data_IF_387173721507
#
_entry.id   IF_387173721507
#
_cell.length_a   1.000
_cell.length_b   1.000
_cell.length_c   1.000
_cell.angle_alpha   90.00
_cell.angle_beta   90.00
_cell.angle_gamma   90.00
#
_symmetry.space_group_name_H-M   'P 1'
#
loop_
_entity.id
_entity.type
_entity.pdbx_description
1 polymer ?
#
# COMPACT_ATOMS: atom_id res chain seq x y z
N UNK A 1 6.50 -30.43 -0.88
CA UNK A 1 6.76 -29.02 -1.92
C UNK A 1 5.70 -29.26 -2.92
N UNK A 2 4.33 -28.94 -2.36
CA UNK A 2 2.90 -29.01 -3.27
C UNK A 2 3.35 -28.06 -4.47
N UNK A 3 3.14 -28.66 -5.93
CA UNK A 3 3.61 -27.57 -6.51
C UNK A 3 2.80 -26.77 -7.17
N UNK A 4 2.03 -26.01 -6.36
CA UNK A 4 0.91 -24.97 -6.06
C UNK A 4 1.46 -23.42 -6.70
N UNK A 5 0.76 -23.11 -7.75
CA UNK A 5 1.07 -22.00 -8.47
C UNK A 5 0.71 -20.64 -7.84
N UNK A 6 0.99 -19.65 -8.33
CA UNK A 6 0.69 -18.51 -7.36
C UNK A 6 -1.17 -18.42 -7.28
N UNK A 7 -1.50 -18.25 -5.80
CA UNK A 7 -2.62 -18.31 -5.11
C UNK A 7 -3.59 -17.59 -5.71
N UNK A 8 -4.87 -17.42 -5.83
CA UNK A 8 -6.07 -16.29 -6.09
C UNK A 8 -6.74 -15.66 -4.98
N UNK A 9 -7.36 -14.70 -5.34
CA UNK A 9 -8.02 -14.50 -4.01
C UNK A 9 -9.24 -15.07 -3.68
N UNK A 10 -9.75 -15.91 -4.71
CA UNK A 10 -11.00 -17.13 -4.30
C UNK A 10 -10.71 -17.94 -3.49
N UNK A 11 -9.14 -18.80 -4.10
CA UNK A 11 -8.60 -19.58 -3.03
C UNK A 11 -8.07 -19.47 -1.77
N UNK A 12 -7.49 -18.06 -1.63
CA UNK A 12 -7.34 -17.20 -0.44
C UNK A 12 -9.16 -17.44 0.46
N UNK A 13 -9.56 -16.78 -0.15
CA UNK A 13 -11.13 -16.20 0.58
C UNK A 13 -12.13 -17.86 0.26
N UNK A 14 -11.53 -18.90 0.15
CA UNK A 14 -12.54 -20.22 0.37
C UNK A 14 -12.36 -20.41 2.35
N UNK A 15 -13.75 -20.09 2.42
CA UNK A 15 -14.70 -20.23 3.68
C UNK A 15 -13.81 -19.41 4.92
N UNK A 16 -13.69 -18.04 4.01
CA UNK A 16 -13.79 -16.58 4.82
C UNK A 16 -14.95 -15.96 4.83
N UNK A 17 -15.64 -15.35 5.82
CA UNK A 17 -16.70 -14.75 5.98
C UNK A 17 -16.51 -13.56 6.47
N UNK A 18 -16.91 -12.32 5.91
CA UNK A 18 -16.21 -11.04 6.14
C UNK A 18 -17.35 -10.29 6.32
N UNK A 19 -18.42 -10.71 6.72
CA UNK A 19 -19.99 -10.37 7.04
C UNK A 19 -20.10 -9.51 7.94
N UNK A 20 -20.81 -7.84 8.27
CA UNK A 20 -19.96 -7.04 9.41
C UNK A 20 -18.48 -6.71 9.53
N UNK A 21 -17.74 -6.57 8.65
CA UNK A 21 -16.63 -6.00 8.35
C UNK A 21 -16.75 -5.33 7.59
N UNK A 22 -16.05 -3.54 7.76
CA UNK A 22 -15.75 -2.40 6.76
C UNK A 22 -14.38 -2.73 6.07
N UNK A 23 -14.19 -2.36 5.02
CA UNK A 23 -12.80 -2.39 4.08
C UNK A 23 -12.81 -0.69 3.69
N UNK A 24 -11.79 0.03 3.83
CA UNK A 24 -11.42 1.51 3.10
C UNK A 24 -10.44 0.88 1.92
N UNK A 25 -10.43 1.14 0.68
CA UNK A 25 -9.42 0.24 -0.14
C UNK A 25 -9.06 1.97 -1.18
N UNK A 26 -7.89 1.81 -0.93
CA UNK A 26 -7.31 3.24 -2.01
C UNK A 26 -7.08 2.52 -3.52
N UNK A 27 -7.50 3.26 -4.50
CA UNK A 27 -7.26 2.85 -5.93
C UNK A 27 -7.70 1.85 -6.15
N UNK A 28 -9.06 1.78 -5.74
CA UNK A 28 -9.94 0.84 -6.39
C UNK A 28 -10.91 0.89 -7.38
N UNK A 29 -10.32 1.85 -8.63
CA UNK A 29 -10.86 2.08 -9.97
C UNK A 29 -10.45 1.46 -10.93
N UNK A 30 -9.44 0.32 -10.86
CA UNK A 30 -8.56 -0.56 -11.55
C UNK A 30 -7.68 -1.50 -10.94
N UNK A 31 -7.16 -2.19 -11.75
CA UNK A 31 -5.89 -3.42 -11.53
C UNK A 31 -6.01 -3.75 -10.28
N UNK A 32 -4.83 -4.28 -9.29
CA UNK A 32 -5.19 -4.95 -8.03
C UNK A 32 -6.22 -4.47 -6.87
N UNK A 33 -6.26 -2.72 -6.57
CA UNK A 33 -7.26 -2.29 -5.69
C UNK A 33 -8.66 -2.48 -6.40
N UNK A 34 -9.24 -2.57 -7.65
CA UNK A 34 -10.12 -3.14 -8.06
C UNK A 34 -10.45 -4.07 -7.69
N UNK A 35 -9.41 -5.34 -8.03
CA UNK A 35 -9.93 -6.66 -7.53
C UNK A 35 -9.46 -7.19 -6.00
N UNK A 36 -9.01 -6.43 -5.21
CA UNK A 36 -8.90 -6.38 -3.88
C UNK A 36 -10.42 -6.17 -3.63
N UNK A 37 -10.57 -5.13 -4.03
CA UNK A 37 -12.19 -4.51 -3.36
C UNK A 37 -13.47 -5.65 -3.36
N UNK A 38 -13.46 -6.15 -5.03
CA UNK A 38 -14.22 -7.30 -5.23
C UNK A 38 -14.47 -8.21 -4.44
N UNK A 39 -12.88 -8.80 -4.20
CA UNK A 39 -12.61 -10.04 -3.68
C UNK A 39 -12.85 -9.45 -2.09
N UNK A 40 -12.85 -9.05 -1.33
CA UNK A 40 -13.56 -8.66 -0.37
C UNK A 40 -15.03 -7.82 -0.05
N UNK A 41 -15.78 -7.37 -0.70
CA UNK A 41 -16.82 -7.74 -1.11
C UNK A 41 -17.42 -8.58 -1.31
N UNK A 42 -17.21 -9.81 -2.21
CA UNK A 42 -17.90 -10.96 -2.47
C UNK A 42 -17.74 -12.08 -1.09
N UNK A 43 -16.57 -12.03 -0.12
CA UNK A 43 -16.46 -12.67 1.20
C UNK A 43 -17.52 -12.27 2.02
N UNK A 44 -18.23 -10.46 1.29
CA UNK A 44 -19.05 -10.46 2.73
C UNK A 44 -18.92 -8.45 3.38
N UNK A 45 -17.65 -8.58 2.93
CA UNK A 45 -17.24 -7.23 3.41
C UNK A 45 -17.98 -5.85 3.36
N UNK A 46 -18.36 -4.32 3.88
CA UNK A 46 -19.08 -3.44 3.26
C UNK A 46 -17.66 -2.77 2.79
N UNK A 47 -17.70 -2.43 1.89
CA UNK A 47 -16.63 -1.96 0.62
C UNK A 47 -16.63 0.23 0.80
N UNK A 48 -15.44 0.77 0.65
CA UNK A 48 -15.99 1.72 0.84
C UNK A 48 -14.91 2.32 -0.70
N UNK A 49 -14.67 2.52 -1.68
CA UNK A 49 -13.43 2.78 -2.45
C UNK A 49 -13.00 4.49 -2.85
N UNK A 50 -11.78 4.67 -2.11
CA UNK A 50 -11.28 5.68 -1.89
C UNK A 50 -10.25 6.02 -3.34
N UNK A 51 -10.61 6.80 -4.04
CA UNK A 51 -10.32 6.84 -5.51
C UNK A 51 -10.38 8.08 -5.89
N UNK A 52 -9.53 8.30 -7.16
CA UNK A 52 -9.61 9.79 -8.33
C UNK A 52 -10.27 9.73 -8.66
N UNK A 53 -10.51 8.76 -9.56
CA UNK A 53 -11.30 8.94 -10.78
C UNK A 53 -13.46 8.09 -10.27
N UNK A 54 -13.36 9.02 -9.75
CA UNK A 54 -15.18 8.72 -9.58
C UNK A 54 -16.49 7.85 -10.20
N UNK A 55 -15.97 8.43 -11.63
CA UNK A 55 -17.15 8.07 -12.69
C UNK A 55 -16.39 6.31 -13.44
N UNK A 56 -15.38 6.06 -13.23
CA UNK A 56 -14.50 5.24 -13.67
C UNK A 56 -14.78 3.70 -12.70
N UNK A 57 -14.93 4.18 -11.49
CA UNK A 57 -14.75 3.57 -10.11
C UNK A 57 -16.08 2.90 -10.20
N UNK A 58 -17.59 3.90 -10.54
CA UNK A 58 -19.02 3.53 -10.65
C UNK A 58 -19.32 2.69 -11.48
N UNK A 59 -18.59 2.19 -12.62
CA UNK A 59 -18.42 1.43 -13.87
C UNK A 59 -18.04 0.25 -13.42
N UNK A 60 -17.02 0.21 -12.68
CA UNK A 60 -16.39 -0.93 -12.24
C UNK A 60 -16.51 -2.22 -11.09
N UNK A 61 -17.18 -1.64 -10.10
CA UNK A 61 -17.68 -1.13 -8.62
C UNK A 61 -18.74 -1.24 -7.85
N UNK A 62 -19.79 -1.88 -7.31
CA UNK A 62 -21.32 -1.37 -6.82
C UNK A 62 -20.93 -1.36 -5.01
N UNK A 63 -19.79 -0.03 -4.41
CA UNK A 63 -19.47 0.76 -3.57
C UNK A 63 -19.73 2.03 -3.18
N UNK A 64 -19.67 2.28 -1.77
CA UNK A 64 -19.42 3.45 -1.28
C UNK A 64 -18.58 4.36 -2.17
N UNK A 65 -18.08 5.25 -2.56
CA UNK A 65 -17.02 6.04 -3.06
C UNK A 65 -17.05 7.47 -2.54
N UNK A 66 -14.98 7.52 -1.96
CA UNK A 66 -15.04 9.03 -1.86
C UNK A 66 -13.48 9.17 -2.69
N UNK A 67 -14.12 10.39 -3.01
CA UNK A 67 -12.57 11.29 -3.95
C UNK A 67 -11.81 11.45 -3.13
N UNK A 68 -10.44 11.17 -3.72
CA UNK A 68 -9.22 10.90 -2.80
C UNK A 68 -7.81 11.54 -3.96
N UNK A 69 -7.50 12.62 -3.75
CA UNK A 69 -6.05 12.43 -4.32
C UNK A 69 -4.76 12.34 -3.46
N UNK A 70 -4.26 11.01 -3.54
CA UNK A 70 -3.01 11.12 -2.58
C UNK A 70 -2.07 12.10 -3.42
N UNK A 71 -2.11 12.79 -3.94
CA UNK A 71 -1.13 13.63 -4.43
C UNK A 71 -1.68 15.43 -3.83
N UNK A 72 -2.63 15.53 -3.29
CA UNK A 72 -2.62 16.24 -2.76
C UNK A 72 -3.28 16.23 -0.99
N UNK A 73 -2.54 16.72 0.08
CA UNK A 73 -2.58 16.09 1.52
C UNK A 73 -4.09 16.81 1.80
N UNK A 74 -4.80 18.19 1.19
CA UNK A 74 -6.04 18.51 1.32
C UNK A 74 -7.04 17.57 1.08
N UNK A 75 -6.73 16.95 -0.17
CA UNK A 75 -7.83 15.72 -0.87
C UNK A 75 -7.75 15.20 0.13
N UNK A 76 -6.84 14.70 0.96
CA UNK A 76 -6.74 13.41 1.59
C UNK A 76 -7.56 13.64 3.02
N UNK A 77 -6.79 14.89 3.34
CA UNK A 77 -8.03 14.96 4.50
C UNK A 77 -9.35 15.18 4.49
N UNK A 78 -9.41 15.75 3.14
CA UNK A 78 -11.14 15.98 3.30
C UNK A 78 -11.89 14.59 2.89
N UNK A 79 -11.03 13.46 2.02
CA UNK A 79 -10.98 12.25 2.15
C UNK A 79 -11.44 11.30 3.73
N UNK A 80 -10.53 11.75 4.52
CA UNK A 80 -10.64 11.44 5.75
C UNK A 80 -11.65 11.18 6.44
N UNK A 81 -11.92 12.71 6.87
CA UNK A 81 -13.23 13.37 7.11
C UNK A 81 -14.33 12.44 6.51
N UNK A 82 -14.58 12.26 4.90
CA UNK A 82 -15.57 12.17 4.34
C UNK A 82 -15.92 10.89 5.04
N UNK A 83 -14.81 10.15 4.96
CA UNK A 83 -14.82 8.40 5.36
C UNK A 83 -15.17 8.05 6.63
N UNK A 84 -14.93 9.14 7.67
CA UNK A 84 -15.10 9.05 9.54
C UNK A 84 -16.86 9.69 9.50
N UNK A 85 -17.17 10.28 8.64
CA UNK A 85 -18.67 10.86 8.49
C UNK A 85 -19.37 9.25 8.21
N UNK A 86 -19.12 8.39 7.56
CA UNK A 86 -19.58 7.39 6.80
C UNK A 86 -19.62 6.09 7.59
N UNK A 87 -18.48 5.65 8.26
CA UNK A 87 -18.26 4.56 9.16
C UNK A 87 -17.23 4.48 10.36
N UNK A 88 -18.33 4.45 11.34
CA UNK A 88 -18.29 4.55 12.96
C UNK A 88 -16.95 3.68 12.96
N UNK A 89 -16.53 2.51 12.12
CA UNK A 89 -15.45 1.38 12.23
C UNK A 89 -14.76 1.10 11.01
N UNK A 90 -13.63 0.90 10.67
CA UNK A 90 -12.90 0.86 9.89
C UNK A 90 -12.10 -0.60 10.14
N UNK A 91 -12.49 -2.30 9.68
CA UNK A 91 -11.41 -3.07 9.70
C UNK A 91 -10.67 -3.56 9.23
N UNK A 92 -10.25 -3.05 8.38
CA UNK A 92 -9.84 -3.29 7.01
C UNK A 92 -8.86 -1.98 6.19
N UNK A 93 -7.90 -1.01 6.41
CA UNK A 93 -7.43 -0.34 5.74
C UNK A 93 -6.46 -0.94 4.46
N UNK A 94 -6.61 -0.97 3.01
CA UNK A 94 -5.65 -1.10 2.20
C UNK A 94 -5.19 -0.16 1.22
N UNK A 95 -3.97 0.37 1.83
CA UNK A 95 -3.18 1.54 1.21
C UNK A 95 -2.78 0.79 -0.30
N UNK A 96 -3.57 0.70 -1.11
CA UNK A 96 -2.91 0.17 -2.28
C UNK A 96 -3.05 1.40 -3.44
N UNK A 97 -3.11 2.25 -3.98
CA UNK A 97 -3.35 3.23 -4.81
C UNK A 97 -1.74 3.58 -4.28
N UNK A 98 -1.35 3.68 -6.13
CA UNK A 98 0.24 4.38 -6.34
C UNK A 98 0.62 4.83 -7.63
N UNK A 99 1.77 5.02 -7.55
CA UNK A 99 2.29 5.49 -8.95
C UNK A 99 3.88 4.72 -9.00
N UNK A 100 4.51 4.86 -10.36
CA UNK A 100 5.46 3.70 -10.64
C UNK A 100 6.46 4.70 -11.74
N UNK A 101 7.78 5.02 -11.36
CA UNK A 101 8.54 5.20 -12.28
C UNK A 101 7.97 6.69 -13.36
N UNK A 102 7.54 7.28 -12.41
CA UNK A 102 6.84 8.56 -13.08
C UNK A 102 8.38 9.85 -13.67
N UNK A 103 8.43 10.27 -14.27
CA UNK A 103 9.22 11.17 -14.87
C UNK A 103 9.09 12.09 -12.98
N UNK A 104 10.17 12.94 -12.81
CA UNK A 104 10.07 14.24 -12.02
C UNK A 104 9.09 14.91 -12.05
N UNK A 105 8.18 14.94 -11.14
CA UNK A 105 7.05 15.69 -10.91
C UNK A 105 6.73 15.99 -9.08
N UNK A 106 5.75 16.96 -9.27
CA UNK A 106 5.79 17.20 -7.86
C UNK A 106 4.29 16.67 -7.28
N UNK A 107 4.01 16.97 -5.95
CA UNK A 107 2.58 16.83 -5.09
C UNK A 107 2.13 18.44 -5.30
N UNK A 108 0.89 18.50 -5.09
CA UNK A 108 0.10 19.46 -4.73
C UNK A 108 1.37 20.40 -3.32
N UNK A 109 1.84 19.66 -2.57
CA UNK A 109 2.74 20.18 -1.73
C UNK A 109 4.29 20.63 -1.89
N UNK A 110 4.74 19.94 -3.04
CA UNK A 110 5.73 20.01 -3.87
C UNK A 110 6.96 18.42 -3.63
N UNK A 111 6.35 17.93 -2.86
CA UNK A 111 6.79 16.92 -2.73
C UNK A 111 7.19 15.58 -3.85
N UNK A 112 8.31 14.89 -3.96
CA UNK A 112 8.42 13.88 -5.08
C UNK A 112 7.31 13.18 -5.35
N UNK A 113 6.36 13.05 -6.72
CA UNK A 113 5.25 12.36 -6.50
C UNK A 113 5.58 10.80 -6.26
N UNK A 114 5.81 10.35 -6.25
CA UNK A 114 6.15 9.00 -5.76
C UNK A 114 6.32 8.60 -4.64
N UNK A 115 7.26 9.42 -4.26
CA UNK A 115 7.45 9.48 -2.27
C UNK A 115 5.83 10.28 -1.66
N UNK A 116 5.38 11.33 -2.27
CA UNK A 116 4.17 12.03 -1.23
C UNK A 116 2.84 11.22 -2.15
N UNK A 117 2.65 10.46 -3.17
CA UNK A 117 1.35 9.82 -3.54
C UNK A 117 1.75 8.48 -2.82
N UNK A 118 2.55 7.67 -2.78
CA UNK A 118 3.03 6.20 -2.37
C UNK A 118 2.74 5.88 -0.94
N UNK A 119 3.70 7.40 -0.31
CA UNK A 119 3.72 7.25 1.40
C UNK A 119 3.07 7.97 2.10
N UNK A 120 3.17 9.44 1.81
CA UNK A 120 2.99 10.68 2.34
C UNK A 120 1.52 11.09 2.55
N UNK A 121 0.70 10.51 1.64
CA UNK A 121 -0.56 10.50 1.37
C UNK A 121 -1.42 9.22 2.10
N UNK A 122 -0.78 8.54 2.01
CA UNK A 122 -1.17 7.35 2.81
C UNK A 122 -1.20 7.07 4.27
N UNK A 123 0.27 7.95 4.76
CA UNK A 123 0.53 7.91 5.66
C UNK A 123 -0.78 9.26 6.30
N UNK A 124 -1.08 10.64 5.81
CA UNK A 124 -1.79 11.52 6.48
C UNK A 124 -3.39 10.84 6.46
N UNK A 125 -3.41 9.48 5.34
CA UNK A 125 -5.19 9.50 5.36
C UNK A 125 -5.42 8.23 6.38
N UNK A 126 -4.06 7.04 6.65
CA UNK A 126 -4.13 6.72 7.88
C UNK A 126 -4.22 7.27 9.31
N UNK A 127 -3.42 7.96 10.09
CA UNK A 127 -3.87 8.84 10.92
C UNK A 127 -4.57 9.46 10.97
N UNK A 128 -5.24 10.38 9.74
CA UNK A 128 -6.54 10.95 10.06
C UNK A 128 -7.56 10.05 10.08
N UNK A 129 -7.66 8.91 10.31
CA UNK A 129 -8.52 7.64 10.52
C UNK A 129 -8.24 6.79 11.66
N UNK A 130 -7.73 6.77 12.74
CA UNK A 130 -6.80 6.49 13.38
C UNK A 130 -8.39 6.22 14.99
N UNK A 131 -9.21 7.12 14.94
CA UNK A 131 -10.15 7.06 15.83
C UNK A 131 -11.24 6.23 15.47
N UNK A 132 -11.31 5.76 14.25
CA UNK A 132 -11.91 4.55 13.07
C UNK A 132 -11.36 3.00 13.46
N UNK A 133 -10.41 3.20 13.98
CA UNK A 133 -9.77 1.92 14.35
C UNK A 133 -10.00 1.05 15.64
N UNK A 134 -9.90 -0.08 15.40
CA UNK A 134 -9.93 -0.96 17.07
C UNK A 134 -9.24 -1.79 16.97
N UNK A 135 -9.58 -2.98 18.12
CA UNK A 135 -8.59 -4.61 17.95
C UNK A 135 -8.68 -5.22 16.97
N UNK A 136 -8.04 -6.06 16.20
CA UNK A 136 -8.47 -6.05 15.04
C UNK A 136 -8.47 -5.52 13.86
N UNK A 137 -8.61 -4.44 13.31
CA UNK A 137 -7.87 -3.42 12.64
C UNK A 137 -6.70 -4.04 11.97
N UNK A 138 -6.86 -4.21 10.29
CA UNK A 138 -5.35 -4.27 9.98
C UNK A 138 -5.12 -3.44 8.21
N UNK A 139 -3.83 -2.93 8.61
CA UNK A 139 -3.74 -2.39 7.83
C UNK A 139 -2.34 -2.87 6.42
N UNK A 140 -2.89 -2.76 5.53
CA UNK A 140 -2.27 -3.55 4.39
C UNK A 140 -1.28 -2.61 3.83
N UNK A 141 -0.32 -1.98 3.87
CA UNK A 141 0.25 -1.29 2.66
C UNK A 141 0.92 -1.73 1.11
N UNK A 142 0.67 -1.77 0.49
CA UNK A 142 1.03 -2.23 -1.08
C UNK A 142 2.87 -1.83 -0.69
N UNK A 143 3.50 -2.38 -0.71
CA UNK A 143 5.06 -2.13 -1.60
C UNK A 143 5.45 -2.94 -2.43
N UNK A 144 6.46 -3.52 -2.81
CA UNK A 144 6.99 -3.99 -4.22
C UNK A 144 8.50 -4.31 -3.79
N UNK A 145 8.65 -5.45 -4.98
CA UNK A 145 10.10 -5.59 -4.44
C UNK A 145 11.07 -4.30 -4.90
N UNK A 146 10.61 -3.27 -5.73
CA UNK A 146 10.52 -2.22 -5.48
C UNK A 146 11.83 -1.73 -5.07
N UNK A 147 11.27 -2.00 -3.12
CA UNK A 147 12.29 -1.85 -2.20
C UNK A 147 13.58 -2.14 -2.17
N UNK A 148 14.14 -3.09 -3.02
CA UNK A 148 15.24 -3.63 -3.29
C UNK A 148 16.13 -2.96 -3.95
N UNK A 149 15.61 -1.84 -4.67
CA UNK A 149 16.27 -1.11 -6.08
C UNK A 149 16.62 0.10 -4.39
N UNK A 150 16.01 0.72 -3.68
CA UNK A 150 17.09 1.86 -2.50
C UNK A 150 16.40 1.94 -1.65
N UNK A 151 17.10 2.08 -0.62
CA UNK A 151 16.50 2.80 0.59
C UNK A 151 16.28 3.92 0.64
N UNK A 152 16.72 4.33 2.24
CA UNK A 152 16.10 5.99 2.10
C UNK A 152 16.72 7.26 1.87
N UNK A 153 16.84 8.09 0.83
CA UNK A 153 18.11 9.00 0.54
C UNK A 153 17.87 10.22 1.86
N UNK A 154 17.93 9.73 3.05
CA UNK A 154 18.08 10.71 4.28
C UNK A 154 18.62 12.07 3.55
N UNK A 155 19.25 12.46 3.29
CA UNK A 155 20.12 13.66 2.58
C UNK A 155 19.13 14.36 1.48
N UNK A 156 18.63 13.66 0.82
CA UNK A 156 17.47 14.46 -0.12
C UNK A 156 16.37 13.69 -0.80
N UNK A 157 15.37 12.89 0.56
CA UNK A 157 14.20 12.95 0.17
C UNK A 157 13.76 12.86 -1.06
N UNK A 158 13.52 14.44 -0.98
CA UNK A 158 11.94 14.79 -2.28
C UNK A 158 13.27 15.03 -3.79
N UNK A 159 14.20 14.62 -3.53
CA UNK A 159 14.97 14.89 -4.72
C UNK A 159 15.10 16.66 -5.24
N UNK A 160 15.31 17.49 -4.11
CA UNK A 160 15.84 18.89 -4.23
C UNK A 160 16.41 19.50 -5.45
N UNK A 161 17.50 18.53 -5.44
CA UNK A 161 18.49 18.54 -6.29
C UNK A 161 18.33 17.58 -7.77
N UNK A 162 17.52 18.04 -8.61
CA UNK A 162 16.62 17.60 -9.58
C UNK A 162 17.47 16.61 -10.33
N UNK A 163 18.91 17.05 -10.41
CA UNK A 163 20.05 16.25 -11.62
C UNK A 163 20.42 14.97 -11.22
N UNK A 164 19.98 14.61 -9.61
CA UNK A 164 19.94 13.59 -9.05
C UNK A 164 19.37 12.58 -9.44
N UNK A 165 17.68 12.84 -10.23
CA UNK A 165 16.47 12.08 -9.87
C UNK A 165 16.95 10.95 -11.17
N UNK A 166 16.87 9.73 -10.44
CA UNK A 166 16.52 8.57 -11.26
C UNK A 166 14.95 8.07 -10.64
N UNK A 167 14.04 7.86 -12.05
CA UNK A 167 12.37 6.88 -11.26
C UNK A 167 12.61 5.64 -10.75
N UNK A 168 13.32 5.16 -11.19
CA UNK A 168 13.48 3.99 -9.96
C UNK A 168 14.13 3.58 -9.29
N UNK A 169 15.24 4.73 -8.51
CA UNK A 169 15.61 5.06 -6.85
C UNK A 169 14.31 5.81 -6.09
N UNK A 170 13.76 6.44 -6.63
CA UNK A 170 12.66 7.25 -6.48
C UNK A 170 11.27 6.24 -6.06
N UNK A 171 10.99 5.32 -6.81
CA UNK A 171 9.72 4.19 -6.73
C UNK A 171 10.51 3.21 -5.54
N UNK A 172 11.55 2.94 -5.65
CA UNK A 172 12.53 2.05 -4.78
C UNK A 172 12.24 3.09 -3.19
N UNK A 173 12.78 4.08 -3.34
CA UNK A 173 12.48 4.31 -1.53
C UNK A 173 11.02 4.57 -1.58
N UNK A 174 10.33 5.05 -2.55
CA UNK A 174 8.44 5.22 -1.89
C UNK A 174 7.93 3.83 -1.42
N UNK A 175 8.58 2.74 -2.21
CA UNK A 175 8.23 1.20 -1.28
C UNK A 175 8.46 0.73 -0.30
N UNK A 176 10.06 1.50 -0.28
CA UNK A 176 11.14 0.98 1.44
C UNK A 176 10.27 1.63 2.39
N UNK A 177 9.80 3.22 1.96
CA UNK A 177 8.99 4.02 2.90
C UNK A 177 7.66 3.49 3.40
N UNK A 178 6.97 2.15 2.51
CA UNK A 178 5.98 1.83 2.71
C UNK A 178 6.14 0.51 3.89
N UNK A 179 7.49 0.04 3.62
CA UNK A 179 7.82 -1.32 4.26
C UNK A 179 7.93 -0.20 5.96
N UNK A 180 8.70 0.59 5.61
CA UNK A 180 9.14 1.03 7.39
C UNK A 180 7.83 1.87 7.93
N UNK A 181 6.83 2.59 7.38
CA UNK A 181 5.47 2.47 7.93
C UNK A 181 5.39 1.87 8.68
N UNK A 182 5.27 0.52 7.92
CA UNK A 182 4.29 -0.54 8.34
C UNK A 182 5.08 -1.07 10.14
N UNK A 183 6.43 -1.65 10.10
CA UNK A 183 7.14 -1.35 10.83
C UNK A 183 7.07 -0.56 11.99
N UNK A 184 6.90 0.80 12.22
CA UNK A 184 6.63 1.95 12.71
C UNK A 184 5.32 2.16 13.36
N UNK A 185 4.08 1.67 12.23
CA UNK A 185 2.82 1.27 12.64
C UNK A 185 2.37 0.40 13.61
N UNK A 186 3.58 -1.18 13.32
CA UNK A 186 2.85 -1.89 14.37
C UNK A 186 3.89 -1.34 15.61
N UNK A 187 4.63 -1.11 15.52
CA UNK A 187 5.50 -0.66 17.34
C UNK A 187 4.35 0.19 18.02
N UNK A 188 3.63 1.54 16.92
CA UNK A 188 2.75 2.22 17.82
C UNK A 188 1.24 1.66 18.25
N UNK A 189 0.54 0.94 17.22
CA UNK A 189 -0.71 0.69 17.45
C UNK A 189 -0.86 -1.16 17.63
N UNK A 190 0.23 -1.89 17.75
CA UNK A 190 0.26 -3.51 17.81
C UNK A 190 -0.15 -3.73 19.09
N UNK A 191 0.26 -2.69 19.83
CA UNK A 191 -0.18 -2.98 21.56
C UNK A 191 -1.50 -2.63 21.39
N UNK A 192 -2.32 -1.95 20.73
CA UNK A 192 -3.82 -1.86 20.79
C UNK A 192 -4.59 -2.73 19.91
N UNK A 193 -3.87 -3.49 19.32
CA UNK A 193 -4.71 -4.69 18.19
C UNK A 193 -4.81 -4.24 17.11
N UNK A 194 -3.99 -3.02 16.57
CA UNK A 194 -4.01 -2.91 15.25
C UNK A 194 -2.90 -2.88 14.39
N UNK A 195 -2.73 -4.08 13.58
CA UNK A 195 -1.63 -4.46 12.63
C UNK A 195 -1.64 -4.06 11.76
N UNK A 196 -0.37 -3.87 11.34
CA UNK A 196 0.29 -3.03 10.05
C UNK A 196 1.05 -4.78 8.68
N UNK A 197 0.80 -4.40 7.67
CA UNK A 197 1.47 -5.08 7.12
C UNK A 197 2.22 -4.57 5.40
N UNK A 198 3.25 -4.74 5.08
CA UNK A 198 3.86 -4.69 3.74
C UNK A 198 3.81 -5.73 3.02
N UNK A 199 2.85 -5.47 2.04
CA UNK A 199 2.80 -6.38 0.78
C UNK A 199 3.51 -6.34 -0.51
N UNK A 200 4.11 -7.28 -1.03
CA UNK A 200 4.59 -7.45 -2.37
C UNK A 200 3.36 -8.34 -3.14
N UNK A 201 2.67 -7.52 -4.56
CA UNK A 201 1.79 -8.23 -4.96
C UNK A 201 2.48 -9.42 -6.31
N UNK A 202 3.26 -9.48 -6.12
CA UNK A 202 4.18 -10.31 -7.34
C UNK A 202 4.06 -9.40 -8.88
N UNK A 203 4.48 -9.74 -9.73
CA UNK A 203 5.10 -9.00 -11.17
C UNK A 203 3.67 -9.08 -11.91
N UNK A 204 2.71 -8.24 -11.74
CA UNK A 204 1.57 -7.86 -12.46
C UNK A 204 1.45 -6.96 -13.57
N UNK A 205 1.54 -6.86 -14.58
CA UNK A 205 1.41 -5.59 -15.46
C UNK A 205 -0.44 -5.02 -15.44
N UNK A 206 -0.38 -3.56 -14.78
CA UNK A 206 -1.33 -3.21 -14.79
C UNK A 206 -1.31 -1.68 -15.66
N UNK A 207 -2.52 -0.89 -15.17
CA UNK A 207 -2.05 0.68 -15.57
C UNK A 207 -1.23 1.48 -14.37
N UNK A 208 -0.55 1.00 -13.56
CA UNK A 208 0.94 1.30 -12.83
C UNK A 208 1.93 1.36 -13.46
N UNK A 209 1.86 0.73 -14.73
CA UNK A 209 2.82 0.94 -15.87
C UNK A 209 2.81 1.94 -16.77
N UNK A 210 1.75 2.42 -16.68
CA UNK A 210 1.37 4.11 -17.84
C UNK A 210 2.68 5.01 -18.23
N UNK A 211 4.03 5.02 -17.20
CA UNK A 211 4.73 5.79 -17.58
C UNK A 211 5.75 4.79 -18.19
N UNK A 212 5.83 3.71 -18.25
CA UNK A 212 6.75 2.92 -18.99
C UNK A 212 7.00 2.83 -20.55
N UNK A 213 7.54 2.42 -21.42
CA UNK A 213 7.71 1.78 -22.38
C UNK A 213 7.67 0.27 -22.50
N UNK A 214 7.20 -0.20 -23.52
CA UNK A 214 7.08 -1.64 -23.76
C UNK A 214 8.49 -2.73 -23.27
N UNK A 215 9.74 -1.76 -23.63
CA UNK A 215 10.79 -2.41 -23.71
C UNK A 215 11.27 -2.02 -21.96
N UNK A 216 10.98 -1.21 -21.39
CA UNK A 216 10.83 -1.04 -19.64
C UNK A 216 10.32 -1.91 -19.13
N UNK A 217 9.00 -2.62 -19.62
CA UNK A 217 8.07 -3.37 -18.97
C UNK A 217 8.89 -4.89 -19.31
N UNK A 218 9.54 -5.16 -20.22
CA UNK A 218 10.13 -6.32 -20.76
C UNK A 218 11.03 -6.67 -19.86
N UNK A 219 12.35 -5.81 -19.81
CA UNK A 219 13.02 -5.75 -18.96
C UNK A 219 13.09 -6.04 -17.18
N UNK A 220 12.02 -5.65 -16.80
CA UNK A 220 11.13 -5.47 -15.45
C UNK A 220 10.81 -6.66 -15.06
N UNK A 221 10.16 -7.55 -16.50
CA UNK A 221 9.36 -8.99 -16.32
C UNK A 221 10.31 -9.87 -16.43
N UNK A 222 11.62 -9.39 -17.03
CA UNK A 222 12.53 -10.66 -17.36
C UNK A 222 12.89 -11.26 -15.94
N UNK A 223 13.06 -12.56 -15.76
CA UNK A 223 13.20 -13.65 -15.19
C UNK A 223 12.22 -13.90 -14.02
N UNK A 224 11.22 -12.73 -14.33
CA UNK A 224 9.84 -13.04 -13.07
C UNK A 224 8.92 -13.64 -13.89
N UNK A 225 8.00 -14.89 -12.86
CA UNK A 225 6.76 -15.33 -13.38
C UNK A 225 5.92 -14.11 -13.48
N UNK A 226 5.16 -13.78 -14.20
CA UNK A 226 4.12 -12.86 -14.03
C UNK A 226 2.50 -13.14 -14.03
N UNK A 227 1.77 -12.62 -13.31
CA UNK A 227 0.54 -13.43 -12.92
C UNK A 227 -0.23 -12.17 -13.01
N UNK A 228 -1.60 -12.75 -13.08
CA UNK A 228 -3.13 -11.92 -13.43
C UNK A 228 -3.05 -11.11 -12.01
N UNK A 229 -4.35 -10.24 -12.41
CA UNK A 229 -4.38 -9.27 -11.32
C UNK A 229 -5.20 -9.77 -10.32
N UNK A 230 -6.12 -11.09 -10.51
CA UNK A 230 -6.55 -11.73 -9.27
C UNK A 230 -5.33 -12.47 -8.15
N UNK A 231 -4.15 -13.16 -9.46
CA UNK A 231 -2.98 -13.76 -8.09
C UNK A 231 -2.43 -12.82 -7.79
N UNK A 232 -2.38 -11.90 -8.49
CA UNK A 232 -1.66 -10.16 -7.91
C UNK A 232 -2.08 -9.94 -6.29
N UNK A 233 -3.97 -9.72 -6.35
CA UNK A 233 -4.26 -9.23 -5.54
C UNK A 233 -4.30 -10.20 -4.22
N UNK A 234 -4.00 -11.35 -4.23
CA UNK A 234 -3.97 -12.61 -3.65
C UNK A 234 -3.39 -12.29 -1.88
N UNK A 235 -2.14 -11.79 -2.26
CA UNK A 235 -1.45 -11.50 -1.06
C UNK A 235 -1.61 -10.49 0.23
N UNK A 236 -2.64 -9.65 -0.45
CA UNK A 236 -3.08 -8.15 -0.09
C UNK A 236 -4.50 -8.90 0.37
N UNK A 237 -5.00 -10.21 -0.26
CA UNK A 237 -6.06 -10.52 0.53
C UNK A 237 -6.10 -11.44 1.49
N UNK A 238 -4.95 -11.97 1.64
CA UNK A 238 -4.28 -12.53 2.56
C UNK A 238 -4.12 -12.49 3.43
N UNK A 239 -3.49 -10.96 3.54
CA UNK A 239 -2.67 -10.10 4.90
C UNK A 239 -4.20 -9.46 5.11
N UNK A 240 -5.07 -9.15 4.68
CA UNK A 240 -5.85 -8.78 5.50
C UNK A 240 -7.14 -10.01 5.81
N UNK A 241 -7.13 -11.18 5.65
CA UNK A 241 -8.09 -11.56 5.85
C UNK A 241 -7.35 -13.35 6.70
N UNK A 242 -6.32 -14.02 6.53
CA UNK A 242 -5.60 -14.83 7.04
C UNK A 242 -5.12 -15.21 8.37
N UNK A 243 -5.71 -15.85 9.29
CA UNK A 243 -6.52 -16.06 10.64
C UNK A 243 -4.59 -16.74 10.90
N UNK A 244 -3.74 -16.86 10.29
CA UNK A 244 -2.67 -16.81 10.47
C UNK A 244 -1.47 -15.64 10.82
N UNK A 245 -2.08 -14.78 10.72
CA UNK A 245 -1.74 -13.41 10.90
C UNK A 245 -1.96 -12.63 12.11
N UNK A 246 -2.81 -13.43 13.03
CA UNK A 246 -3.68 -12.76 14.12
C UNK A 246 -2.85 -12.27 14.69
N UNK A 247 -2.50 -11.14 15.41
CA UNK A 247 -2.05 -10.81 16.57
C UNK A 247 -0.08 -10.43 16.10
N UNK A 248 0.03 -10.96 15.09
CA UNK A 248 1.43 -10.38 14.47
C UNK A 248 1.08 -9.48 13.31
N UNK A 249 2.29 -8.47 13.28
CA UNK A 249 2.16 -7.03 12.56
C UNK A 249 3.64 -6.57 12.07
N UNK A 250 3.76 -6.03 11.75
CA UNK A 250 5.26 -5.05 11.31
C UNK A 250 5.78 -6.03 10.38
N UNK A 251 5.10 -7.01 9.50
CA UNK A 251 5.46 -8.07 8.76
C UNK A 251 5.75 -8.02 7.09
N UNK A 252 6.66 -8.25 6.36
CA UNK A 252 6.82 -8.22 4.56
C UNK A 252 5.78 -9.24 4.33
N UNK A 253 5.05 -9.33 3.22
CA UNK A 253 4.55 -10.13 2.88
C UNK A 253 4.80 -10.09 1.44
N UNK A 254 4.25 -11.70 0.86
CA UNK A 254 5.18 -12.29 -0.82
C UNK A 254 4.56 -13.42 -1.04
N UNK A 255 3.43 -13.86 -2.23
CA UNK A 255 3.10 -15.39 -2.20
C UNK A 255 2.17 -15.51 -1.02
N UNK A 256 1.64 -15.10 -0.64
CA UNK A 256 0.38 -15.26 0.28
C UNK A 256 1.78 -16.23 1.49
N UNK A 257 2.80 -15.54 2.15
CA UNK A 257 3.10 -16.12 3.05
C UNK A 257 4.36 -15.03 3.66
N UNK A 258 5.02 -14.72 5.01
CA UNK A 258 5.80 -13.95 5.68
C UNK A 258 7.40 -14.23 5.02
N UNK A 259 7.61 -13.07 4.57
CA UNK A 259 8.68 -13.39 3.71
C UNK A 259 9.78 -13.25 4.49
N UNK A 260 11.00 -13.56 4.59
CA UNK A 260 12.39 -13.69 5.52
C UNK A 260 13.47 -12.12 4.41
N UNK A 261 14.41 -12.67 5.12
CA UNK A 261 15.66 -11.56 4.30
C UNK A 261 16.02 -11.82 2.93
N UNK A 262 16.24 -10.73 1.75
CA UNK A 262 16.56 -10.91 0.89
C UNK A 262 17.91 -11.75 0.78
N UNK A 263 18.14 -12.46 -0.10
CA UNK A 263 19.97 -12.87 -0.41
C UNK A 263 20.03 -12.79 -1.49
N UNK A 264 21.35 -12.76 -1.78
CA UNK A 264 22.41 -12.56 -3.32
C UNK A 264 21.41 -12.83 -4.30
N UNK A 265 20.74 -14.12 -4.27
CA UNK A 265 19.72 -14.37 -5.56
C UNK A 265 18.75 -13.75 -5.79
N UNK A 266 18.17 -12.98 -4.57
CA UNK A 266 16.84 -12.09 -4.71
C UNK A 266 16.08 -12.74 -5.53
N UNK A 267 15.45 -13.59 -5.37
CA UNK A 267 14.10 -13.90 -5.95
C UNK A 267 12.98 -13.23 -4.85
N UNK A 268 13.20 -13.12 -3.83
CA UNK A 268 12.21 -12.73 -2.88
C UNK A 268 12.59 -11.95 -1.90
N UNK A 269 12.06 -11.72 -0.82
CA UNK A 269 12.32 -10.90 0.58
C UNK A 269 12.27 -9.60 0.59
N UNK A 270 12.56 -9.10 2.01
CA UNK A 270 13.02 -8.00 2.27
C UNK A 270 14.44 -7.58 2.13
N UNK A 271 14.59 -6.27 2.38
CA UNK A 271 16.17 -5.73 2.33
C UNK A 271 16.01 -5.18 3.78
N UNK A 272 17.03 -5.03 4.72
CA UNK A 272 17.62 -5.08 5.80
C UNK A 272 17.07 -3.50 6.39
N UNK A 273 17.72 -2.62 5.66
CA UNK A 273 16.94 -1.21 5.67
C UNK A 273 15.68 -1.20 5.78
N UNK A 274 14.70 -1.65 5.07
CA UNK A 274 13.53 -1.48 5.20
C UNK A 274 12.71 -1.73 6.32
N UNK A 275 13.06 -3.10 7.47
CA UNK A 275 12.32 -3.58 7.78
C UNK A 275 13.57 -2.92 9.53
N UNK A 276 14.06 -1.48 9.42
CA UNK A 276 15.11 -1.53 10.44
C UNK A 276 14.15 -0.30 11.42
N UNK A 277 14.27 -0.69 12.50
CA UNK A 277 13.39 0.13 13.62
C UNK A 277 13.79 1.82 13.72
N UNK A 278 15.00 1.94 13.51
CA UNK A 278 15.37 3.56 13.76
C UNK A 278 15.33 4.08 12.27
N UNK A 279 15.37 4.06 11.53
CA UNK A 279 14.90 4.08 10.02
C UNK A 279 13.46 4.04 10.02
N UNK A 280 12.79 3.31 10.55
CA UNK A 280 11.26 3.19 10.61
C UNK A 280 10.82 4.79 11.51
N UNK A 281 11.16 4.89 12.46
CA UNK A 281 10.66 6.09 13.75
C UNK A 281 11.16 7.30 13.25
N UNK A 282 12.50 7.33 12.42
CA UNK A 282 13.19 8.65 11.52
C UNK A 282 12.00 8.88 10.67
N UNK A 283 11.70 7.63 9.78
CA UNK A 283 11.16 8.28 8.68
C UNK A 283 9.32 8.53 8.69
N UNK A 284 8.75 8.32 10.01
CA UNK A 284 7.92 8.54 11.18
C UNK A 284 7.55 10.02 11.26
N UNK A 285 9.00 10.08 11.85
CA UNK A 285 9.29 11.69 12.55
C UNK A 285 9.26 12.56 11.19
N UNK A 286 10.08 12.44 10.37
CA UNK A 286 9.82 13.47 9.02
C UNK A 286 8.51 13.31 8.32
N UNK A 287 7.76 12.12 8.08
CA UNK A 287 6.17 12.14 8.02
C UNK A 287 5.18 12.85 8.52
N UNK A 288 5.73 12.86 9.93
CA UNK A 288 4.69 14.30 10.48
C UNK A 288 5.30 15.49 10.63
N UNK A 289 6.28 15.34 10.55
CA UNK A 289 6.41 17.24 10.24
C UNK A 289 6.47 17.66 8.83
N UNK A 290 6.28 17.05 7.50
CA UNK A 290 5.60 17.05 6.62
C UNK A 290 4.21 17.35 6.48
N UNK A 291 3.68 16.42 6.66
CA UNK A 291 2.28 16.58 6.85
C UNK A 291 0.91 17.59 7.85
N UNK A 292 2.33 18.46 8.51
CA UNK A 292 1.57 19.09 9.85
C UNK A 292 0.60 18.98 10.32
N UNK A 293 0.77 17.48 10.99
CA UNK A 293 -0.12 16.95 12.02
C UNK A 293 -0.26 17.40 12.72
N UNK A 294 0.72 18.48 13.56
CA UNK A 294 0.79 18.90 14.79
C UNK A 294 0.39 20.75 14.93
N UNK A 295 0.25 20.86 13.30
CA UNK A 295 -0.51 22.22 13.09
C UNK A 295 -1.41 23.04 12.94
N UNK A 296 -2.32 21.70 13.62
CA UNK A 296 -4.06 22.82 13.72
C UNK A 296 -4.04 23.55 15.35
N UNK A 297 -3.87 24.47 15.61
CA UNK A 297 -4.22 25.11 16.85
C UNK A 297 -5.40 25.78 15.93
#
# INVERSE_FOLDING_TARGET
MTDDGPRTTTEVLDGVDLSGRTAVVTGASSGLGLQTAQALQSAGAEVLAAVRDVAKTRGAIHCEIVETDLSDLRSVRAAAAAIADRLDRIDLLINNAGVMASPLMRTAQGYEMQLGTNHLGHFVLTNALLDRFAAGTRIVNLSSRGHLISGMRWNDLNYDDESAYDRWQAYGQSKTANVLFTVEAEGRWGPDGVHSFAVHPGAVITELARHLTRDDVAARLAGHQVVDVNQGAATTVWAATSPELDGRGGLYLEDCHVAGPADDTATGGYAPYAVDPEQAARLWDWSERQADLHGTG
#
